data_IF_604553240103
#
_entry.id   IF_604553240103
#
_cell.length_a   1.000
_cell.length_b   1.000
_cell.length_c   1.000
_cell.angle_alpha   90.00
_cell.angle_beta   90.00
_cell.angle_gamma   90.00
#
_symmetry.space_group_name_H-M   'P 1'
#
loop_
_entity.id
_entity.type
_entity.pdbx_description
1 polymer ?
#
# COMPACT_ATOMS: atom_id res chain seq x y z
N UNK A 1 -21.04 14.86 14.16
CA UNK A 1 -19.63 15.86 14.50
C UNK A 1 -18.56 14.96 13.70
N UNK A 2 -17.64 14.42 12.70
CA UNK A 2 -16.73 13.76 12.55
C UNK A 2 -14.97 14.13 13.38
N UNK A 3 -14.44 13.46 14.49
CA UNK A 3 -13.58 14.00 15.48
C UNK A 3 -12.39 13.25 14.24
N UNK A 4 -11.50 14.35 14.77
CA UNK A 4 -9.78 14.41 13.63
C UNK A 4 -9.04 13.48 14.51
N UNK A 5 -8.27 12.27 14.23
CA UNK A 5 -7.00 11.45 14.71
C UNK A 5 -6.27 12.44 14.13
N UNK A 6 -5.33 12.86 15.50
CA UNK A 6 -4.00 13.64 14.86
C UNK A 6 -3.21 12.79 15.73
N UNK A 7 -1.90 12.90 15.02
CA UNK A 7 -0.26 12.31 15.78
C UNK A 7 -0.36 12.63 17.44
N UNK A 8 -0.40 12.19 18.48
CA UNK A 8 -0.29 12.53 19.21
C UNK A 8 1.19 13.09 19.59
N UNK A 9 1.58 14.27 20.33
CA UNK A 9 3.08 14.34 20.73
C UNK A 9 3.03 13.80 21.95
N UNK A 10 4.29 12.70 21.68
CA UNK A 10 4.20 11.76 22.73
C UNK A 10 6.02 11.84 23.51
N UNK A 11 6.47 13.05 23.39
CA UNK A 11 7.47 13.33 23.90
C UNK A 11 8.16 14.51 23.09
N UNK A 12 8.73 15.49 24.55
CA UNK A 12 9.05 16.60 24.27
C UNK A 12 10.05 16.92 22.83
N UNK A 13 10.46 16.20 22.64
CA UNK A 13 11.39 16.43 21.47
C UNK A 13 11.11 15.43 19.90
N UNK A 14 10.05 15.14 20.27
CA UNK A 14 9.49 14.14 18.56
C UNK A 14 8.90 15.17 17.79
N UNK A 15 9.51 15.15 16.66
CA UNK A 15 8.90 15.67 15.47
C UNK A 15 7.80 15.37 14.51
N UNK A 16 7.98 13.63 14.54
CA UNK A 16 7.07 12.90 13.78
C UNK A 16 7.10 11.21 14.27
N UNK A 17 5.91 10.75 13.44
CA UNK A 17 5.85 9.45 14.09
C UNK A 17 5.83 8.47 12.95
N UNK A 18 5.44 7.41 12.86
CA UNK A 18 5.65 6.61 11.71
C UNK A 18 4.96 5.63 12.31
N UNK A 19 3.39 5.60 11.43
CA UNK A 19 2.27 4.44 11.51
C UNK A 19 2.60 3.09 11.10
N UNK A 20 3.08 2.25 12.08
CA UNK A 20 3.37 0.68 11.91
C UNK A 20 2.55 -0.15 11.08
N UNK A 21 1.58 0.24 11.70
CA UNK A 21 -0.05 -0.75 11.44
C UNK A 21 -1.19 -0.23 11.93
N UNK A 22 -2.16 -0.36 11.39
CA UNK A 22 -3.81 -0.16 11.46
C UNK A 22 -4.27 -1.30 12.39
N UNK A 23 -4.77 -1.16 13.35
CA UNK A 23 -5.51 -2.23 14.25
C UNK A 23 -6.75 -2.64 13.51
N UNK A 24 -7.11 -0.97 12.65
CA UNK A 24 -8.66 -1.22 12.34
C UNK A 24 -8.65 -1.00 10.58
N UNK A 25 -9.69 -1.61 10.00
CA UNK A 25 -9.65 -1.22 8.26
C UNK A 25 -10.05 -0.01 8.32
N UNK A 26 -10.34 0.63 7.46
CA UNK A 26 -11.44 1.92 6.48
C UNK A 26 -12.73 1.41 6.66
N UNK A 27 -13.47 1.67 7.61
CA UNK A 27 -14.78 1.72 7.92
C UNK A 27 -15.27 0.82 8.94
N UNK A 28 -14.48 0.25 9.51
CA UNK A 28 -14.43 -0.52 10.84
C UNK A 28 -15.04 -0.02 11.81
N UNK A 29 -15.77 -0.62 12.84
CA UNK A 29 -16.26 0.11 14.06
C UNK A 29 -15.54 -0.04 15.47
N UNK A 30 -15.19 1.07 15.79
CA UNK A 30 -14.05 1.36 16.88
C UNK A 30 -15.23 1.74 17.95
N UNK A 31 -14.68 1.06 19.49
CA UNK A 31 -14.92 1.60 20.93
C UNK A 31 -14.43 2.73 21.27
N UNK A 32 -14.49 3.63 22.30
CA UNK A 32 -13.77 4.26 23.15
C UNK A 32 -12.78 3.81 24.07
N UNK A 33 -11.46 4.34 23.38
CA UNK A 33 -10.44 3.53 24.25
C UNK A 33 -9.83 2.18 23.56
N UNK A 34 -10.34 1.82 22.69
CA UNK A 34 -9.64 0.85 21.32
C UNK A 34 -8.84 1.19 20.48
N UNK A 35 -7.77 0.48 20.33
CA UNK A 35 -6.56 0.66 19.84
C UNK A 35 -6.77 0.21 18.92
N UNK A 36 -6.46 1.71 17.92
CA UNK A 36 -7.12 1.92 16.28
C UNK A 36 -5.58 2.02 15.05
N UNK A 37 -4.52 2.48 16.07
CA UNK A 37 -3.09 2.48 15.09
C UNK A 37 -1.83 2.18 15.82
N UNK A 38 -1.10 1.35 15.75
CA UNK A 38 0.83 1.68 16.16
C UNK A 38 1.42 2.57 15.65
N UNK A 39 1.63 3.05 16.13
CA UNK A 39 2.52 4.50 16.04
C UNK A 39 4.28 3.97 17.23
N UNK A 40 5.08 4.35 15.64
CA UNK A 40 6.68 3.68 16.05
C UNK A 40 7.03 5.45 16.67
N UNK A 41 7.72 5.04 17.11
CA UNK A 41 9.07 6.66 17.23
C UNK A 41 10.25 6.26 17.36
N UNK A 42 11.41 6.98 16.60
CA UNK A 42 12.60 6.63 17.54
C UNK A 42 12.86 5.64 18.44
N UNK A 43 12.37 6.00 19.38
CA UNK A 43 12.71 5.68 20.73
C UNK A 43 11.76 4.52 21.59
N UNK A 44 10.39 4.28 21.17
CA UNK A 44 9.50 3.66 21.92
C UNK A 44 8.45 3.76 20.24
N UNK A 45 7.35 2.10 20.69
CA UNK A 45 6.31 2.15 20.48
C UNK A 45 4.87 2.19 20.85
N UNK A 46 4.02 3.31 20.61
CA UNK A 46 2.98 3.43 21.20
C UNK A 46 1.98 2.87 20.54
N UNK A 47 0.66 2.24 21.55
CA UNK A 47 -0.65 2.60 20.77
C UNK A 47 -1.71 3.61 20.58
N UNK A 48 -1.93 3.70 19.70
CA UNK A 48 -3.15 4.75 19.45
C UNK A 48 -4.73 4.54 19.94
N UNK A 49 -4.70 4.96 20.84
CA UNK A 49 -6.60 4.54 21.48
C UNK A 49 -7.30 5.53 20.82
N UNK A 50 -8.65 5.11 20.60
CA UNK A 50 -9.78 6.01 20.07
C UNK A 50 -10.18 6.99 21.15
N UNK A 51 -10.38 8.21 20.70
CA UNK A 51 -10.98 9.26 22.13
C UNK A 51 -11.95 9.00 22.44
N UNK A 52 -13.10 8.69 21.28
CA UNK A 52 -14.19 8.07 21.58
C UNK A 52 -14.40 7.29 20.30
N UNK A 53 -15.87 6.73 20.68
CA UNK A 53 -16.65 5.34 19.50
C UNK A 53 -16.80 6.02 18.32
N UNK A 54 -16.66 5.39 17.21
CA UNK A 54 -17.04 5.49 15.71
C UNK A 54 -16.88 4.62 14.62
N UNK A 55 -16.87 5.30 13.31
CA UNK A 55 -16.41 4.24 12.50
C UNK A 55 -14.85 4.83 12.04
N UNK A 56 -13.63 4.28 11.63
CA UNK A 56 -12.41 4.76 11.90
C UNK A 56 -12.68 4.64 10.40
N UNK A 57 -11.55 6.36 10.05
CA UNK A 57 -11.75 6.65 8.65
C UNK A 57 -10.08 6.73 8.59
N UNK A 58 -8.78 6.15 7.90
CA UNK A 58 -7.54 6.70 8.06
C UNK A 58 -7.82 7.34 6.78
N UNK A 59 -6.69 8.39 7.04
CA UNK A 59 -6.22 8.81 5.67
C UNK A 59 -4.78 8.66 4.97
N UNK A 60 -4.01 7.90 5.84
CA UNK A 60 -2.20 7.63 5.99
C UNK A 60 -2.69 6.10 5.81
N UNK A 61 -1.53 5.20 5.11
CA UNK A 61 -1.58 3.94 5.07
C UNK A 61 -0.59 3.52 6.06
N UNK A 62 -0.64 1.95 6.67
CA UNK A 62 0.52 1.53 7.20
C UNK A 62 1.93 1.71 6.62
N UNK A 63 2.59 2.22 7.56
CA UNK A 63 4.13 2.40 7.20
C UNK A 63 4.30 3.93 7.07
N UNK A 64 3.19 4.75 7.23
CA UNK A 64 3.51 5.85 6.41
C UNK A 64 3.83 6.78 8.39
N UNK A 65 4.50 7.97 7.91
CA UNK A 65 5.29 9.38 8.29
C UNK A 65 4.31 9.80 8.51
N UNK A 66 4.61 10.15 9.88
CA UNK A 66 3.34 11.52 9.69
C UNK A 66 3.94 12.33 11.48
N UNK A 67 3.65 13.83 10.91
CA UNK A 67 4.43 15.22 11.59
C UNK A 67 3.49 14.81 12.96
N UNK A 68 4.15 15.60 14.21
CA UNK A 68 3.59 15.49 15.22
C UNK A 68 2.22 16.70 15.15
N UNK A 69 1.11 16.43 15.63
CA UNK A 69 -0.30 17.01 15.48
C UNK A 69 -0.59 16.82 13.83
N UNK A 70 -0.16 16.42 12.91
CA UNK A 70 -0.52 15.89 11.63
C UNK A 70 -1.57 15.01 11.74
N UNK A 71 -2.29 15.24 10.62
CA UNK A 71 -4.04 14.47 10.74
C UNK A 71 -3.74 12.82 9.90
N UNK A 72 -3.64 11.79 10.30
CA UNK A 72 -3.50 10.37 10.62
C UNK A 72 -4.47 9.81 9.46
N UNK A 73 -6.28 10.50 10.61
CA UNK A 73 -7.29 9.64 10.08
C UNK A 73 -8.73 10.89 10.61
N UNK A 74 -9.98 10.16 10.47
CA UNK A 74 -11.01 10.68 11.27
C UNK A 74 -12.25 9.45 11.48
N UNK A 75 -13.06 9.61 12.72
CA UNK A 75 -13.77 9.19 13.73
C UNK A 75 -15.20 10.06 13.44
N UNK A 76 -15.92 8.43 12.96
CA UNK A 76 -17.35 8.88 12.54
C UNK A 76 -18.25 8.49 13.74
N UNK A 77 -18.62 9.51 14.65
CA UNK A 77 -19.82 9.24 15.71
C UNK A 77 -20.48 7.85 15.30
N UNK A 78 -21.02 6.83 16.32
CA UNK A 78 -22.21 6.10 15.59
C UNK A 78 -23.86 6.79 15.77
N UNK A 79 -23.98 6.12 14.81
CA UNK A 79 -25.53 6.90 13.81
C UNK A 79 -25.13 8.13 12.94
N UNK A 80 -24.00 8.73 12.47
CA UNK A 80 -23.77 9.33 11.48
C UNK A 80 -22.89 8.56 10.30
N UNK A 81 -24.24 8.97 9.07
CA UNK A 81 -23.60 8.36 8.06
C UNK A 81 -22.26 9.50 7.32
N UNK A 82 -21.87 8.05 6.75
CA UNK A 82 -20.79 9.06 5.46
C UNK A 82 -21.44 9.65 4.56
N UNK A 83 -21.24 10.99 4.22
CA UNK A 83 -21.35 11.45 3.34
C UNK A 83 -21.12 10.68 2.25
N UNK A 84 -21.91 9.94 1.21
CA UNK A 84 -22.24 9.16 0.30
C UNK A 84 -21.58 9.52 -0.67
N UNK A 85 -20.24 9.21 -1.72
CA UNK A 85 -19.90 9.63 -3.01
C UNK A 85 -21.15 9.05 -4.16
N UNK A 86 -21.45 9.39 -4.76
CA UNK A 86 -22.84 9.22 -5.46
C UNK A 86 -22.63 7.64 -5.58
N UNK A 87 -23.47 7.11 -5.28
CA UNK A 87 -22.91 5.46 -5.69
C UNK A 87 -23.55 4.72 -7.22
N UNK A 88 -22.21 4.92 -7.54
CA UNK A 88 -21.45 3.91 -8.75
C UNK A 88 -21.92 2.29 -8.65
N UNK A 89 -23.49 2.43 -9.38
CA UNK A 89 -24.47 1.18 -9.27
C UNK A 89 -23.13 -0.04 -10.06
N UNK A 90 -23.22 -1.24 -8.83
CA UNK A 90 -22.82 -2.32 -8.87
C UNK A 90 -24.06 -3.13 -10.16
N UNK A 91 -23.42 -3.69 -10.76
CA UNK A 91 -24.05 -5.02 -11.39
C UNK A 91 -23.20 -6.12 -10.77
N UNK A 92 -24.01 -6.60 -9.87
CA UNK A 92 -23.95 -8.36 -10.08
C UNK A 92 -24.90 -8.86 -10.77
N UNK A 93 -24.18 -9.88 -11.68
CA UNK A 93 -24.77 -10.70 -12.04
C UNK A 93 -23.53 -12.02 -12.60
N UNK A 94 -23.21 -13.42 -11.94
CA UNK A 94 -23.59 -14.52 -12.70
C UNK A 94 -22.44 -14.91 -14.14
N UNK A 95 -21.23 -15.75 -13.31
CA UNK A 95 -21.03 -17.38 -13.87
C UNK A 95 -21.25 -17.26 -15.08
N UNK A 96 -20.15 -17.89 -15.40
CA UNK A 96 -20.06 -19.39 -16.16
C UNK A 96 -19.88 -18.94 -17.39
N UNK A 97 -18.36 -18.94 -18.02
CA UNK A 97 -17.73 -20.76 -18.72
C UNK A 97 -16.42 -20.51 -18.96
N UNK A 98 -15.71 -21.59 -18.68
CA UNK A 98 -14.84 -21.97 -18.63
C UNK A 98 -14.75 -23.07 -19.90
N UNK A 99 -13.66 -22.26 -21.13
CA UNK A 99 -12.57 -22.69 -22.09
C UNK A 99 -11.91 -22.20 -22.64
N UNK A 100 -10.36 -22.90 -22.27
CA UNK A 100 -9.41 -22.77 -23.25
C UNK A 100 -8.95 -22.26 -24.29
N UNK A 101 -7.56 -21.70 -23.90
CA UNK A 101 -6.26 -21.47 -25.21
C UNK A 101 -6.36 -20.68 -25.94
N UNK A 102 -4.64 -19.88 -25.95
CA UNK A 102 -3.47 -19.79 -24.98
C UNK A 102 -3.33 -18.30 -25.17
N UNK A 103 -1.82 -17.98 -24.37
CA UNK A 103 -1.49 -16.38 -24.63
C UNK A 103 -0.03 -16.34 -25.45
N UNK A 104 -0.52 -15.10 -25.94
CA UNK A 104 0.66 -14.26 -26.89
C UNK A 104 1.60 -13.62 -25.76
N UNK A 105 2.52 -14.79 -25.25
CA UNK A 105 4.26 -13.88 -24.78
C UNK A 105 4.55 -12.37 -25.46
N UNK A 106 4.60 -11.67 -24.33
CA UNK A 106 5.28 -10.29 -24.44
C UNK A 106 6.32 -9.95 -23.14
N UNK A 107 7.81 -10.84 -22.87
CA UNK A 107 8.94 -10.48 -22.70
C UNK A 107 9.29 -10.46 -21.30
N UNK A 108 10.44 -11.52 -20.78
CA UNK A 108 10.93 -10.76 -19.88
C UNK A 108 12.04 -10.28 -20.49
N UNK A 109 12.48 -9.32 -19.50
CA UNK A 109 14.15 -8.50 -19.95
C UNK A 109 14.90 -9.58 -18.69
N UNK A 110 15.28 -10.56 -18.75
CA UNK A 110 16.62 -11.01 -17.87
C UNK A 110 17.81 -10.82 -18.57
N UNK A 111 18.68 -10.57 -17.53
CA UNK A 111 20.18 -10.48 -17.61
C UNK A 111 20.72 -11.12 -18.53
N UNK A 112 22.31 -10.51 -18.29
CA UNK A 112 23.55 -10.85 -18.22
C UNK A 112 24.02 -11.77 -19.49
N UNK A 113 25.23 -10.87 -20.03
CA UNK A 113 26.11 -11.75 -20.96
C UNK A 113 26.32 -12.67 -21.58
N UNK A 114 26.28 -13.00 -23.04
CA UNK A 114 26.46 -14.15 -23.97
C UNK A 114 27.19 -13.48 -24.67
N UNK A 115 28.55 -13.82 -24.48
CA UNK A 115 29.29 -13.61 -26.00
C UNK A 115 29.10 -14.65 -26.71
N UNK A 116 28.64 -14.86 -27.83
CA UNK A 116 28.70 -16.17 -29.21
C UNK A 116 27.82 -15.38 -30.37
N UNK A 117 28.82 -15.23 -31.19
CA UNK A 117 28.51 -14.35 -32.44
C UNK A 117 28.42 -15.93 -33.26
N UNK A 118 27.24 -15.41 -33.71
CA UNK A 118 26.68 -17.14 -34.83
C UNK A 118 27.52 -16.63 -36.35
N UNK A 119 28.05 -17.89 -36.45
CA UNK A 119 29.30 -18.01 -37.69
C UNK A 119 28.28 -18.00 -38.86
N UNK A 120 28.41 -16.69 -39.97
CA UNK A 120 27.84 -16.57 -41.03
C UNK A 120 28.90 -16.93 -41.78
N UNK A 121 28.66 -17.33 -42.84
CA UNK A 121 29.71 -17.40 -44.17
C UNK A 121 30.81 -16.47 -44.19
N UNK A 122 30.58 -15.01 -44.02
CA UNK A 122 31.30 -14.30 -43.96
C UNK A 122 32.20 -14.19 -42.95
N UNK A 123 31.94 -14.39 -41.96
CA UNK A 123 32.82 -14.65 -40.33
C UNK A 123 33.54 -15.65 -40.46
N UNK A 124 33.22 -16.91 -41.29
CA UNK A 124 34.37 -18.03 -41.05
C UNK A 124 35.20 -17.76 -42.08
N UNK A 125 35.05 -16.77 -43.42
CA UNK A 125 36.10 -16.55 -44.30
C UNK A 125 37.05 -15.36 -43.51
N UNK A 126 36.38 -14.37 -43.19
CA UNK A 126 37.93 -13.63 -42.20
C UNK A 126 38.43 -14.21 -41.08
N UNK A 127 37.87 -15.60 -40.55
CA UNK A 127 38.38 -16.47 -39.56
C UNK A 127 39.66 -17.09 -40.40
N UNK A 128 39.31 -17.97 -41.26
CA UNK A 128 40.53 -18.35 -41.86
C UNK A 128 42.00 -17.37 -42.79
N UNK A 129 41.40 -16.09 -42.61
CA UNK A 129 42.37 -15.35 -43.55
C UNK A 129 42.85 -14.48 -42.21
N UNK A 130 42.46 -14.94 -40.97
CA UNK A 130 43.61 -14.86 -39.65
C UNK A 130 44.01 -16.30 -39.14
N UNK A 131 45.06 -17.07 -39.55
CA UNK A 131 45.35 -18.23 -39.30
C UNK A 131 44.95 -18.94 -37.52
N UNK A 132 44.04 -19.03 -36.96
CA UNK A 132 44.04 -19.42 -36.02
C UNK A 132 42.16 -20.73 -36.18
#
# INVERSE_FOLDING_TARGET
MATRIVMPRLGDFMTEGTVVRLAKAQGDNVGQGEVIAEIETEKLNYDLEATEGGVFHPVVDEGATVAVDGLIGYLLAEGEAVPEPPQAQTPSSAGSRAAAIPPPRSRPAAATNGDVVPSTPGARRLAANLEI
#
